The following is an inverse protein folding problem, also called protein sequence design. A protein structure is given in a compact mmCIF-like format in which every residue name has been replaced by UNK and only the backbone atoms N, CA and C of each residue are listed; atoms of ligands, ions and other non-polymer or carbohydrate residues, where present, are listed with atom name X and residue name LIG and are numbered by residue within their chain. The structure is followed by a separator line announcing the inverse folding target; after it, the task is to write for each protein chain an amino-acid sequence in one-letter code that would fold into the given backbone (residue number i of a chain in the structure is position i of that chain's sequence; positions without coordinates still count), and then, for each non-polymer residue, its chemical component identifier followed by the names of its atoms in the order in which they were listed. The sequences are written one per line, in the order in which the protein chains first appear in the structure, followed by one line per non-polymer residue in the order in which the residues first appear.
data_IF_118658778995
#
_entry.id   IF_118658778995
#
_cell.length_a   1.000
_cell.length_b   1.000
_cell.length_c   1.000
_cell.angle_alpha   90.00
_cell.angle_beta   90.00
_cell.angle_gamma   90.00
#
_symmetry.space_group_name_H-M   'P 1'
#
loop_
_entity.id
_entity.type
_entity.pdbx_description
1 polymer ?
#
# COMPACT_ATOMS: atom_id res chain seq x y z
N UNK A 1 -1.11 -18.64 -8.43
CA UNK A 1 -0.02 -18.82 -6.70
C UNK A 1 -0.85 -18.52 -5.85
N UNK A 2 -0.57 -18.86 -4.71
CA UNK A 2 -1.26 -17.97 -3.72
C UNK A 2 -1.45 -16.95 -3.38
N UNK A 3 -2.91 -17.09 -2.55
CA UNK A 3 -3.35 -15.33 -2.52
C UNK A 3 -2.21 -14.77 -1.45
N UNK A 4 -1.86 -13.77 -1.31
CA UNK A 4 -1.44 -13.13 -0.38
C UNK A 4 -1.91 -13.12 0.67
N UNK A 5 -1.53 -13.19 2.27
CA UNK A 5 -1.80 -13.09 3.45
C UNK A 5 -2.04 -12.24 4.23
N UNK A 6 -0.58 -11.03 3.84
CA UNK A 6 0.01 -10.17 4.50
C UNK A 6 1.10 -9.59 3.65
N UNK A 7 1.48 -8.48 3.73
CA UNK A 7 2.84 -7.51 3.17
C UNK A 7 4.01 -8.45 3.47
N UNK A 8 4.57 -8.82 2.90
CA UNK A 8 6.23 -9.16 2.95
C UNK A 8 7.26 -8.93 2.31
N UNK A 9 8.36 -8.89 2.67
CA UNK A 9 9.65 -8.44 1.80
C UNK A 9 9.88 -8.36 0.35
N UNK A 10 8.78 -9.81 -0.24
CA UNK A 10 8.65 -9.75 -1.63
C UNK A 10 7.39 -8.92 -2.68
N UNK A 11 6.51 -8.55 -1.68
CA UNK A 11 5.36 -8.08 -2.36
C UNK A 11 5.05 -6.96 -1.75
N UNK A 12 5.12 -5.89 -0.91
CA UNK A 12 4.85 -4.69 -0.37
C UNK A 12 4.64 -3.70 -1.29
N UNK A 13 5.66 -3.69 -2.46
CA UNK A 13 5.40 -2.82 -3.41
C UNK A 13 4.08 -2.96 -4.33
N UNK A 14 3.25 -4.10 -4.61
CA UNK A 14 2.36 -3.99 -5.18
C UNK A 14 1.16 -4.96 -4.17
N UNK A 15 1.41 -5.40 -3.28
CA UNK A 15 -0.04 -5.84 -2.47
C UNK A 15 -0.29 -4.53 -1.52
N UNK A 16 -1.24 -4.40 -1.51
CA UNK A 16 -1.80 -3.54 -0.40
C UNK A 16 -2.97 -3.69 0.59
N UNK A 17 -3.46 -3.10 2.06
CA UNK A 17 -4.42 -3.52 3.03
C UNK A 17 -5.94 -2.79 2.20
N UNK A 18 -7.21 -3.22 1.98
CA UNK A 18 -7.99 -2.08 1.60
C UNK A 18 -9.06 -2.52 2.27
N UNK A 19 -9.91 -1.26 1.83
CA UNK A 19 -11.57 -1.23 2.64
C UNK A 19 -12.28 -0.81 1.87
N UNK A 20 -13.99 -0.52 1.55
CA UNK A 20 -14.56 0.14 0.82
C UNK A 20 -14.26 1.75 0.54
N UNK A 21 -13.50 1.96 1.59
CA UNK A 21 -13.18 3.65 1.68
C UNK A 21 -11.31 4.25 1.68
N UNK A 22 -11.06 2.74 2.46
CA UNK A 22 -9.36 2.99 2.78
C UNK A 22 -8.40 2.18 2.14
N UNK A 23 -7.19 3.27 1.73
CA UNK A 23 -6.10 1.99 1.63
C UNK A 23 -5.21 2.16 1.94
N UNK A 24 -4.49 1.40 2.42
CA UNK A 24 -3.03 1.29 2.84
C UNK A 24 -1.99 0.26 2.36
N UNK A 25 -0.49 0.88 2.40
CA UNK A 25 0.34 0.57 1.65
C UNK A 25 1.77 1.38 2.06
N UNK A 26 2.66 0.60 1.57
CA UNK A 26 3.93 0.75 1.83
C UNK A 26 4.55 1.62 0.69
N UNK A 27 5.24 3.59 1.11
CA UNK A 27 5.81 3.39 -0.14
C UNK A 27 7.43 3.55 0.14
N UNK A 28 8.13 4.66 -0.78
CA UNK A 28 9.29 4.22 -0.42
C UNK A 28 9.53 5.80 -0.84
N UNK A 29 10.64 6.75 0.27
CA UNK A 29 11.07 8.16 0.00
C UNK A 29 12.34 8.19 0.57
N UNK A 30 12.98 9.29 0.42
CA UNK A 30 14.08 9.69 1.22
C UNK A 30 14.13 10.89 2.27
N UNK A 31 14.95 10.99 3.36
CA UNK A 31 14.55 12.55 4.81
C UNK A 31 15.68 13.13 3.64
N UNK A 32 14.95 14.48 3.44
CA UNK A 32 15.60 15.89 2.97
C UNK A 32 16.72 16.57 3.44
N UNK A 33 17.06 15.81 4.99
CA UNK A 33 18.02 16.22 5.87
C UNK A 33 19.13 15.46 5.69
N UNK A 34 18.90 13.87 5.89
CA UNK A 34 20.08 12.61 5.76
C UNK A 34 19.98 12.05 4.72
N UNK A 35 19.07 12.16 3.64
CA UNK A 35 19.43 11.79 2.54
C UNK A 35 19.23 9.75 2.54
N UNK A 36 18.72 9.57 3.70
CA UNK A 36 18.93 8.24 4.21
C UNK A 36 17.42 7.62 3.68
N UNK A 37 17.22 6.69 3.20
CA UNK A 37 16.03 5.87 2.62
C UNK A 37 14.91 5.91 3.93
N UNK A 38 14.04 5.91 3.73
CA UNK A 38 12.62 6.06 4.20
C UNK A 38 11.40 5.34 4.11
N UNK A 39 11.32 4.58 4.36
CA UNK A 39 9.47 3.78 4.29
C UNK A 39 8.55 4.57 5.15
N UNK A 40 7.60 4.68 4.14
CA UNK A 40 6.38 5.26 4.63
C UNK A 40 4.94 3.93 4.85
N UNK A 41 4.38 4.04 5.66
CA UNK A 41 2.86 3.55 6.09
C UNK A 41 2.07 4.14 5.66
N UNK A 42 1.53 4.48 4.64
CA UNK A 42 0.48 5.44 4.25
C UNK A 42 -0.62 4.48 4.40
N UNK A 43 -1.90 5.72 4.96
CA UNK A 43 -3.39 5.36 4.47
C UNK A 43 -3.89 6.37 3.46
N UNK A 44 -4.73 6.00 2.46
CA UNK A 44 -5.36 7.40 1.69
C UNK A 44 -6.65 6.68 1.55
N UNK A 45 -7.62 7.65 1.43
CA UNK A 45 -9.03 7.68 0.99
C UNK A 45 -9.36 7.40 -0.05
N UNK A 46 -9.99 6.94 -0.99
CA UNK A 46 -10.93 7.01 -2.63
C UNK A 46 -10.42 7.82 -3.30
N UNK A 47 -9.90 9.01 -2.86
CA UNK A 47 -9.57 10.60 -3.67
C UNK A 47 -8.48 10.34 -3.64
N UNK A 48 -7.56 9.40 -3.00
CA UNK A 48 -6.22 9.11 -3.10
C UNK A 48 -5.44 10.10 -1.92
N UNK A 49 -6.47 10.96 -1.18
CA UNK A 49 -5.89 12.20 0.15
C UNK A 49 -5.37 11.30 1.04
N UNK A 50 -4.81 11.63 1.64
CA UNK A 50 -3.41 11.31 2.66
C UNK A 50 -4.38 11.29 4.11
N UNK A 51 -4.54 10.44 4.65
CA UNK A 51 -5.51 10.36 6.29
C UNK A 51 -4.45 9.93 7.58
N UNK A 52 -3.07 9.17 7.05
CA UNK A 52 -2.43 8.59 7.71
C UNK A 52 -0.73 8.90 6.91
N UNK A 53 0.09 8.88 8.00
CA UNK A 53 1.14 8.35 7.47
C UNK A 53 2.38 8.59 8.72
N UNK A 54 2.87 7.40 8.42
CA UNK A 54 4.29 7.12 9.58
C UNK A 54 5.26 6.32 8.34
N UNK A 55 6.87 7.09 9.17
CA UNK A 55 7.65 6.70 8.64
C UNK A 55 8.47 6.06 9.53
N UNK A 56 9.19 5.04 8.68
CA UNK A 56 10.26 3.42 9.48
C UNK A 56 11.97 3.72 8.54
N UNK A 57 13.06 3.50 9.16
CA UNK A 57 14.23 3.45 8.45
C UNK A 57 14.57 2.52 7.85
N UNK A 58 13.78 1.20 8.29
CA UNK A 58 14.25 -0.14 8.13
C UNK A 58 12.84 -0.83 7.65
N UNK A 59 12.53 -1.42 6.62
CA UNK A 59 11.05 -2.07 5.88
C UNK A 59 10.62 -2.92 6.67
N UNK A 60 11.21 -3.54 7.40
CA UNK A 60 10.49 -4.46 8.62
C UNK A 60 10.23 -4.27 8.95
N UNK A 61 10.54 -2.40 9.92
CA UNK A 61 9.52 -1.68 10.62
C UNK A 61 8.32 -1.72 10.12
N UNK A 62 8.61 -1.02 8.86
CA UNK A 62 7.01 -0.54 8.14
C UNK A 62 6.27 -1.99 7.80
N UNK A 63 6.70 -3.27 7.55
CA UNK A 63 6.01 -4.43 7.30
C UNK A 63 5.30 -4.50 8.72
N UNK A 64 6.27 -4.37 10.04
CA UNK A 64 5.65 -5.29 11.09
C UNK A 64 4.23 -3.89 11.33
N UNK A 65 4.77 -3.00 11.27
CA UNK A 65 4.00 -1.65 11.72
C UNK A 65 2.68 -1.54 10.38
N UNK A 66 2.54 -1.88 9.38
CA UNK A 66 1.29 -2.03 8.37
C UNK A 66 0.50 -3.21 8.79
N UNK A 67 1.18 -4.38 8.84
CA UNK A 67 0.57 -5.75 8.63
C UNK A 67 -0.37 -5.83 10.54
N UNK A 68 0.73 -4.94 11.28
CA UNK A 68 -0.04 -5.01 12.78
C UNK A 68 -1.16 -4.22 13.02
N UNK A 69 -1.59 -2.97 12.16
CA UNK A 69 -2.15 -2.57 12.23
C UNK A 69 -3.82 -2.29 10.98
N UNK A 70 -3.44 -2.89 10.04
CA UNK A 70 -4.06 -3.08 8.92
C UNK A 70 -4.46 -4.90 8.64
N UNK A 71 -3.74 -5.44 9.25
CA UNK A 71 -3.90 -7.10 8.66
C UNK A 71 -5.57 -7.71 8.84
N UNK A 72 -6.03 -6.68 9.25
CA UNK A 72 -7.60 -7.34 9.67
C UNK A 72 -8.06 -6.52 8.26
N UNK A 73 -7.71 -6.11 6.86
CA UNK A 73 -8.24 -5.55 5.96
C UNK A 73 -8.19 -7.09 5.17
N UNK A 74 -9.04 -6.21 3.88
CA UNK A 74 -8.66 -7.24 2.97
C UNK A 74 -7.61 -6.37 1.60
N UNK A 75 -7.10 -7.42 1.03
CA UNK A 75 -5.68 -7.98 0.66
C UNK A 75 -5.87 -7.68 -1.15
N UNK A 76 -5.49 -6.79 -1.54
CA UNK A 76 -5.62 -6.27 -2.77
C UNK A 76 -4.31 -6.52 -3.25
N UNK A 77 -4.04 -7.46 -4.31
CA UNK A 77 -2.79 -7.87 -5.30
C UNK A 77 -2.73 -6.77 -6.62
N UNK A 78 -1.88 -5.75 -6.73
CA UNK A 78 -2.24 -4.87 -7.96
C UNK A 78 -1.35 -5.67 -9.13
N UNK A 79 -0.49 -7.04 -9.17
CA UNK A 79 -0.39 -7.34 -9.97
C UNK A 79 -1.55 -8.11 -10.55
N UNK A 80 -2.23 -8.53 -9.76
CA UNK A 80 -2.86 -9.34 -10.03
C UNK A 80 -4.70 -8.77 -9.54
N UNK A 81 -5.21 -7.99 -9.79
CA UNK A 81 -6.30 -7.52 -9.65
C UNK A 81 -7.26 -7.86 -9.76
N UNK A 82 -8.14 -8.61 -8.81
CA UNK A 82 -9.80 -9.17 -9.14
C UNK A 82 -10.21 -8.45 -10.09
N UNK A 83 -11.18 -9.07 -11.10
CA UNK A 83 -11.91 -8.37 -12.18
C UNK A 83 -12.57 -7.12 -11.90
N UNK A 84 -11.74 -6.40 -12.16
CA UNK A 84 -13.10 -4.61 -11.82
C UNK A 84 -13.63 -4.59 -13.53
N UNK A 85 -14.97 -4.16 -12.65
CA UNK A 85 -15.77 -3.98 -14.36
C UNK A 85 -15.15 -2.95 -14.63
N UNK A 86 -14.09 -2.81 -15.97
CA UNK A 86 -13.38 -1.82 -16.45
C UNK A 86 -14.15 -0.85 -17.18
N UNK A 87 -14.07 0.82 -16.58
CA UNK A 87 -14.56 1.72 -17.09
C UNK A 87 -14.36 1.60 -18.23
N UNK A 88 -15.49 1.46 -19.38
CA UNK A 88 -15.03 1.27 -20.70
C UNK A 88 -14.88 2.46 -21.38
N UNK A 89 -14.76 4.25 -20.73
CA UNK A 89 -14.98 4.87 -20.87
C UNK A 89 -13.60 6.07 -21.26
N UNK A 90 -12.23 5.56 -21.19
CA UNK A 90 -11.47 6.15 -21.12
C UNK A 90 -11.22 6.03 -22.78
N UNK A 91 -11.69 6.84 -23.58
CA UNK A 91 -11.52 7.31 -24.67
C UNK A 91 -10.51 8.66 -24.64
N UNK A 92 -9.46 8.81 -25.18
CA UNK A 92 -8.13 9.59 -25.22
C UNK A 92 -8.63 10.19 -26.46
N UNK A 93 -9.02 11.43 -26.35
CA UNK A 93 -9.38 12.80 -27.92
C UNK A 93 -7.80 12.98 -27.78
#
# INVERSE_FOLDING_TARGET
MLAAKELTLENWTFVHYKTQQYKAFISMGASPKTQEIQYFVTVTDNENQEIFQSSHSVLEDALSDINKRYGHWSIFDAENPPESDGCSSCSAH
#
